data_IF_227747751162
#
_entry.id   IF_227747751162
#
_cell.length_a   1.000
_cell.length_b   1.000
_cell.length_c   1.000
_cell.angle_alpha   90.00
_cell.angle_beta   90.00
_cell.angle_gamma   90.00
#
_symmetry.space_group_name_H-M   'P 1'
#
loop_
_entity.id
_entity.type
_entity.pdbx_description
1 polymer ?
#
# COMPACT_ATOMS: atom_id res chain seq x y z
N UNK A 1 -12.91 8.12 -3.67
CA UNK A 1 -11.61 8.67 -4.17
C UNK A 1 -10.83 6.89 -4.50
N UNK A 2 -10.35 6.83 -5.22
CA UNK A 2 -10.00 5.51 -5.60
C UNK A 2 -7.98 5.55 -5.68
N UNK A 3 -7.57 4.71 -4.59
CA UNK A 3 -6.07 4.74 -4.70
C UNK A 3 -5.59 3.93 -5.94
N UNK A 4 -4.67 4.88 -6.47
CA UNK A 4 -3.89 3.85 -7.50
C UNK A 4 -3.06 2.33 -7.05
N UNK A 5 -2.96 2.49 -5.93
CA UNK A 5 -1.95 1.40 -5.43
C UNK A 5 -2.80 0.08 -5.27
N UNK A 6 -4.29 -0.20 -4.60
CA UNK A 6 -5.01 -0.89 -4.16
C UNK A 6 -4.63 -2.12 -4.65
N UNK A 7 -4.72 -2.19 -6.19
CA UNK A 7 -4.76 -3.14 -6.93
C UNK A 7 -3.13 -3.47 -6.79
N UNK A 8 -1.83 -2.89 -6.92
CA UNK A 8 -0.73 -3.02 -6.68
C UNK A 8 -0.57 -3.87 -5.78
N UNK A 9 -0.51 -3.04 -4.44
CA UNK A 9 -0.58 -3.58 -3.32
C UNK A 9 -1.15 -5.19 -2.89
N UNK A 10 -2.49 -5.57 -3.75
CA UNK A 10 -3.52 -6.65 -3.24
C UNK A 10 -2.36 -7.81 -4.02
N UNK A 11 -2.07 -7.24 -5.08
CA UNK A 11 -1.29 -8.39 -6.19
C UNK A 11 -0.04 -8.83 -4.99
N UNK A 12 0.42 -7.93 -4.69
CA UNK A 12 1.75 -8.43 -3.90
C UNK A 12 1.70 -8.95 -2.59
N UNK A 13 0.74 -9.11 -1.79
CA UNK A 13 0.14 -9.63 -0.35
C UNK A 13 -0.02 -10.79 -0.95
N UNK A 14 -0.74 -11.20 -2.18
CA UNK A 14 -0.95 -12.47 -2.65
C UNK A 14 -0.25 -13.53 -2.49
N UNK A 15 1.32 -12.50 -3.11
CA UNK A 15 2.37 -12.93 -3.45
C UNK A 15 2.98 -13.84 -2.25
N UNK A 16 2.81 -12.99 -1.31
CA UNK A 16 3.58 -13.81 0.10
C UNK A 16 2.50 -13.93 1.35
N UNK A 17 3.10 -14.54 2.24
CA UNK A 17 2.41 -14.92 3.59
C UNK A 17 2.04 -13.48 4.66
N UNK A 18 3.19 -12.64 4.61
CA UNK A 18 3.08 -11.75 5.05
C UNK A 18 4.63 -10.56 4.72
N UNK A 19 3.75 -8.94 5.05
CA UNK A 19 4.34 -8.40 4.42
C UNK A 19 4.27 -7.08 5.19
N UNK A 20 5.73 -6.65 5.41
CA UNK A 20 6.15 -5.28 6.27
C UNK A 20 5.45 -4.39 5.58
N UNK A 21 5.14 -3.19 6.08
CA UNK A 21 4.26 -1.83 5.34
C UNK A 21 5.91 -1.55 4.29
N UNK A 22 6.56 -1.29 5.32
CA UNK A 22 8.27 -0.99 4.19
C UNK A 22 8.92 -1.81 2.93
N UNK A 23 8.61 -3.05 3.24
CA UNK A 23 8.42 -3.92 2.05
C UNK A 23 7.59 -4.07 1.20
N UNK A 24 6.40 -3.66 1.17
CA UNK A 24 5.55 -3.14 0.23
C UNK A 24 6.48 -1.85 -0.64
N UNK A 25 6.31 -1.02 0.46
CA UNK A 25 7.00 1.04 0.05
C UNK A 25 8.11 0.50 -1.26
N UNK A 26 8.87 -0.22 -0.27
CA UNK A 26 10.41 -0.74 -1.19
C UNK A 26 9.62 -1.29 -2.74
N UNK A 27 9.08 -2.68 -2.59
CA UNK A 27 8.44 -3.30 -3.84
C UNK A 27 8.07 -2.28 -5.00
N UNK A 28 6.94 -1.26 -4.59
CA UNK A 28 6.26 -0.15 -5.14
C UNK A 28 7.30 0.55 -5.51
N UNK A 29 8.62 1.12 -5.27
CA UNK A 29 9.82 1.81 -5.62
C UNK A 29 10.23 0.96 -6.84
N UNK A 30 10.58 -0.03 -6.97
CA UNK A 30 11.18 -1.34 -7.46
C UNK A 30 10.62 -1.27 -9.06
N UNK A 31 9.27 -1.19 -8.84
CA UNK A 31 8.18 -1.46 -9.80
C UNK A 31 7.56 -0.10 -10.35
N UNK A 32 8.15 1.16 -9.65
CA UNK A 32 8.20 2.72 -10.38
C UNK A 32 6.86 2.97 -9.89
N UNK A 33 5.94 2.28 -8.86
CA UNK A 33 4.52 2.67 -8.63
C UNK A 33 4.55 4.05 -8.18
N UNK A 34 5.49 4.23 -7.36
CA UNK A 34 5.49 4.91 -6.63
C UNK A 34 6.54 6.76 -6.47
N UNK A 35 5.89 7.76 -7.40
CA UNK A 35 6.81 8.53 -8.10
C UNK A 35 6.82 9.35 -7.02
N UNK A 36 7.78 10.45 -6.80
CA UNK A 36 8.09 11.57 -5.60
C UNK A 36 7.29 12.50 -5.96
N UNK A 37 6.28 12.58 -4.17
CA UNK A 37 5.18 13.18 -4.24
C UNK A 37 5.54 14.59 -3.07
N UNK A 38 6.53 14.89 -2.92
CA UNK A 38 6.91 16.09 -2.54
C UNK A 38 8.25 16.14 -2.52
N UNK A 39 9.04 17.49 -3.03
CA UNK A 39 10.19 17.70 -3.09
C UNK A 39 11.17 17.64 -1.78
N UNK A 40 10.33 18.03 -0.49
CA UNK A 40 10.94 17.88 0.64
C UNK A 40 10.80 16.58 1.24
N UNK A 41 12.37 15.84 1.56
CA UNK A 41 12.37 14.66 1.75
C UNK A 41 11.15 13.88 2.79
N UNK A 42 10.99 14.49 4.01
CA UNK A 42 10.08 14.41 5.04
C UNK A 42 8.90 14.10 4.38
N UNK A 43 8.49 15.26 4.19
CA UNK A 43 6.89 15.36 3.19
C UNK A 43 6.91 14.37 2.57
N UNK A 44 8.11 14.04 1.54
CA UNK A 44 7.57 12.83 0.58
C UNK A 44 7.57 11.53 1.12
N UNK A 45 8.31 11.30 2.43
CA UNK A 45 8.49 9.80 3.31
C UNK A 45 6.93 9.88 3.75
N UNK A 46 6.17 10.99 4.22
CA UNK A 46 5.00 10.92 4.68
C UNK A 46 4.08 10.43 3.62
N UNK A 47 3.90 11.47 2.42
CA UNK A 47 3.04 11.44 1.64
C UNK A 47 2.26 9.69 1.01
N UNK A 48 3.70 9.24 1.00
CA UNK A 48 4.49 8.02 0.37
C UNK A 48 3.68 6.86 1.52
N UNK A 49 3.99 6.74 2.99
CA UNK A 49 3.16 6.30 3.72
C UNK A 49 1.91 6.70 3.75
N UNK A 50 1.27 7.69 3.58
CA UNK A 50 0.17 7.80 3.69
C UNK A 50 -0.88 7.20 2.45
N UNK A 51 -0.60 7.58 1.42
CA UNK A 51 -0.93 6.84 0.30
C UNK A 51 -0.59 4.99 0.25
N UNK A 52 0.06 4.56 0.81
CA UNK A 52 -0.13 3.43 1.11
C UNK A 52 -0.90 2.27 2.22
N UNK A 53 -0.75 3.45 3.35
CA UNK A 53 -1.90 2.93 4.16
C UNK A 53 -3.36 3.07 4.03
N UNK A 54 -3.78 4.37 3.35
CA UNK A 54 -5.06 4.56 2.04
C UNK A 54 -5.35 3.32 1.67
N UNK A 55 -4.55 3.09 0.95
CA UNK A 55 -4.64 1.70 -0.02
C UNK A 55 -5.31 0.32 0.89
N UNK A 56 -4.13 -0.15 2.04
CA UNK A 56 -4.20 -1.10 2.69
C UNK A 56 -6.41 -1.04 3.23
N UNK A 57 -6.32 0.14 3.22
CA UNK A 57 -7.65 0.70 4.43
C UNK A 57 -8.76 0.22 3.70
N UNK A 58 -8.46 0.96 2.11
CA UNK A 58 -9.44 0.74 1.16
C UNK A 58 -9.58 -0.54 0.89
N UNK A 59 -8.46 -1.30 0.27
CA UNK A 59 -8.21 -3.02 -0.21
C UNK A 59 -9.20 -3.45 1.33
N UNK A 60 -9.19 -3.98 2.76
CA UNK A 60 -9.66 -4.04 3.46
C UNK A 60 -11.04 -3.95 3.45
N UNK A 61 -11.93 -3.28 2.85
CA UNK A 61 -12.89 -2.98 2.85
C UNK A 61 -13.55 -3.64 1.63
N UNK A 62 -12.58 -3.61 0.34
CA UNK A 62 -12.69 -4.37 -0.72
C UNK A 62 -12.77 -5.81 -0.37
N UNK A 63 -12.00 -5.96 -0.09
CA UNK A 63 -11.92 -7.63 0.33
C UNK A 63 -13.05 -8.26 1.51
N UNK A 64 -13.24 -7.38 2.37
CA UNK A 64 -14.40 -7.94 3.25
C UNK A 64 -15.81 -7.56 2.34
N UNK A 65 -16.25 -7.49 2.02
CA UNK A 65 -17.27 -7.78 0.57
C UNK A 65 -17.62 -8.78 0.23
N UNK A 66 -15.88 -9.39 0.15
CA UNK A 66 -16.14 -10.50 -0.91
C UNK A 66 -15.66 -12.06 0.40
N UNK A 67 -16.10 -11.35 2.15
CA UNK A 67 -15.91 -12.34 3.18
C UNK A 67 -14.44 -13.02 3.56
N UNK A 68 -13.48 -11.88 2.93
CA UNK A 68 -12.06 -11.95 3.03
C UNK A 68 -11.82 -11.02 4.13
N UNK A 69 -11.00 -11.21 4.70
CA UNK A 69 -10.02 -10.36 6.08
C UNK A 69 -8.45 -10.16 5.35
N UNK A 70 -8.33 -8.51 5.76
CA UNK A 70 -7.12 -8.48 5.48
C UNK A 70 -6.27 -7.74 7.52
N UNK A 71 -5.30 -8.67 7.78
CA UNK A 71 -4.93 -8.35 9.09
C UNK A 71 -3.73 -7.16 8.63
N UNK A 72 -3.92 -6.58 9.73
CA UNK A 72 -2.61 -5.41 9.81
C UNK A 72 -2.22 -5.10 10.90
N UNK A 73 -1.49 -5.36 11.65
CA UNK A 73 -0.53 -5.69 13.06
C UNK A 73 0.43 -4.39 13.18
N UNK A 74 0.83 -3.81 14.27
CA UNK A 74 1.63 -3.00 14.64
C UNK A 74 2.69 -3.30 14.99
#
# INVERSE_FOLDING_TARGET
MFNPLTDVIFRLICQNQSLKVHTIAAALLEQQQLPCLDKDENKNLFKRNFLIMNALYQLQQEVFAEGLYLHVEA
#
